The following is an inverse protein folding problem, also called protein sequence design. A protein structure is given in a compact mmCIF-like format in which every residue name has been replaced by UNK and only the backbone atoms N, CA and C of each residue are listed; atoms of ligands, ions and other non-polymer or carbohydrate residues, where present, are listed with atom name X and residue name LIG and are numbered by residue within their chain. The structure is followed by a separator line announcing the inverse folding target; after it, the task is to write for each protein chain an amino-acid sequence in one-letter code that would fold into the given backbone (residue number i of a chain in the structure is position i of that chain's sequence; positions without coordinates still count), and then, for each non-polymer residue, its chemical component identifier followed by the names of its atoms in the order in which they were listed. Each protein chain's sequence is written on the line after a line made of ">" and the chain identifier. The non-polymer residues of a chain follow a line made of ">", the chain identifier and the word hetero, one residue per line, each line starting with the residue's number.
data_IF_027367143136
#
_entry.id   IF_027367143136
#
_cell.length_a   1.000
_cell.length_b   1.000
_cell.length_c   1.000
_cell.angle_alpha   90.00
_cell.angle_beta   90.00
_cell.angle_gamma   90.00
#
_symmetry.space_group_name_H-M   'P 1'
#
loop_
_entity.id
_entity.type
_entity.pdbx_description
1 polymer ?
#
# COMPACT_ATOMS: atom_id res chain seq x y z
N UNK A 1 9.79 -14.02 -1.01
CA UNK A 1 10.39 -14.99 -0.28
C UNK A 1 9.54 -15.93 0.68
N UNK A 2 8.23 -15.50 1.09
CA UNK A 2 7.23 -16.68 1.72
C UNK A 2 6.74 -17.08 0.72
N UNK A 3 6.05 -16.63 -0.59
CA UNK A 3 5.55 -17.86 -1.17
C UNK A 3 6.33 -19.38 -1.68
N UNK A 4 8.01 -18.98 -1.98
CA UNK A 4 8.90 -20.04 -2.24
C UNK A 4 8.70 -21.26 -1.42
N UNK A 5 8.13 -20.47 0.24
CA UNK A 5 7.89 -21.78 1.25
C UNK A 5 6.74 -21.93 2.01
N UNK A 6 6.09 -21.54 0.64
CA UNK A 6 4.80 -22.35 0.48
C UNK A 6 4.53 -23.27 -0.34
N UNK A 7 3.12 -24.45 0.44
CA UNK A 7 3.31 -25.36 -0.45
C UNK A 7 2.39 -24.31 -1.77
N UNK A 8 3.20 -24.97 -3.14
CA UNK A 8 2.77 -24.29 -4.65
C UNK A 8 1.89 -25.31 -4.76
N UNK A 9 1.59 -26.95 -4.74
CA UNK A 9 0.24 -27.49 -5.08
C UNK A 9 -1.17 -26.78 -4.80
N UNK A 10 -2.34 -26.87 -5.81
CA UNK A 10 -3.47 -27.08 -5.58
C UNK A 10 -4.02 -28.06 -6.92
N UNK A 11 -4.44 -28.71 -6.94
CA UNK A 11 -4.90 -29.84 -7.20
C UNK A 11 -4.06 -30.06 -9.01
N UNK A 12 -2.93 -30.83 -8.31
CA UNK A 12 -2.05 -31.07 -9.52
C UNK A 12 -1.43 -29.75 -10.39
N UNK A 13 -1.70 -28.36 -10.10
CA UNK A 13 -1.30 -27.39 -10.84
C UNK A 13 -0.41 -26.91 -9.58
N UNK A 14 1.39 -26.69 -10.17
CA UNK A 14 2.13 -26.02 -9.81
C UNK A 14 2.05 -24.38 -10.02
N UNK A 15 1.05 -23.42 -9.09
CA UNK A 15 1.52 -21.76 -9.15
C UNK A 15 3.32 -22.15 -8.75
N UNK A 16 3.41 -21.07 -9.59
CA UNK A 16 4.77 -20.47 -9.58
C UNK A 16 4.87 -18.85 -8.59
N UNK A 17 5.88 -19.15 -7.97
CA UNK A 17 5.86 -18.14 -6.64
C UNK A 17 5.95 -16.77 -6.88
N UNK A 18 6.29 -16.47 -8.27
CA UNK A 18 5.99 -15.34 -9.56
C UNK A 18 4.85 -14.38 -9.68
N UNK A 19 4.00 -15.68 -9.79
CA UNK A 19 2.58 -15.30 -10.05
C UNK A 19 1.81 -14.47 -9.45
N UNK A 20 2.31 -14.36 -7.87
CA UNK A 20 1.68 -13.70 -7.02
C UNK A 20 1.59 -11.84 -6.83
N UNK A 21 2.63 -11.30 -7.50
CA UNK A 21 2.62 -10.09 -8.09
C UNK A 21 1.43 -9.86 -9.57
N UNK A 22 1.18 -10.63 -10.09
CA UNK A 22 0.21 -10.25 -11.08
C UNK A 22 -1.00 -10.64 -10.62
N UNK A 23 -1.47 -10.98 -9.50
CA UNK A 23 -2.48 -11.08 -8.84
C UNK A 23 -3.10 -8.81 -8.89
N UNK A 24 -2.42 -8.58 -7.86
CA UNK A 24 -2.01 -7.06 -7.04
C UNK A 24 -2.48 -6.70 -8.24
N UNK A 25 -1.64 -6.78 -9.60
CA UNK A 25 -1.85 -5.98 -11.08
C UNK A 25 -3.29 -5.84 -11.53
N UNK A 26 -3.47 -7.43 -11.51
CA UNK A 26 -5.51 -7.61 -12.06
C UNK A 26 -6.20 -6.97 -10.84
N UNK A 27 -5.79 -7.07 -9.87
CA UNK A 27 -6.84 -6.08 -8.98
C UNK A 27 -7.21 -4.55 -9.10
N UNK A 28 -5.79 -4.72 -9.02
CA UNK A 28 -5.54 -2.84 -9.60
C UNK A 28 -6.58 -2.65 -10.60
N UNK A 29 -6.28 -3.12 -12.01
CA UNK A 29 -6.72 -2.92 -13.28
C UNK A 29 -8.61 -3.39 -13.17
N UNK A 30 -9.08 -4.23 -12.36
CA UNK A 30 -10.59 -4.37 -12.43
C UNK A 30 -10.79 -3.34 -11.66
N UNK A 31 -9.99 -3.11 -10.51
CA UNK A 31 -10.76 -1.29 -9.71
C UNK A 31 -10.43 -0.33 -10.36
N UNK A 32 -9.79 0.25 -11.11
CA UNK A 32 -9.66 1.05 -12.57
C UNK A 32 -10.97 1.23 -13.58
N UNK A 33 -10.68 -0.12 -13.69
CA UNK A 33 -11.86 -0.68 -14.85
C UNK A 33 -13.13 -0.23 -13.81
N UNK A 34 -13.77 -0.70 -12.88
CA UNK A 34 -14.91 -0.15 -11.88
C UNK A 34 -15.10 1.55 -12.00
N UNK A 35 -13.48 1.83 -11.27
CA UNK A 35 -13.66 3.20 -11.04
C UNK A 35 -13.95 4.51 -12.34
N UNK A 36 -13.52 4.14 -13.26
CA UNK A 36 -13.84 4.24 -14.76
C UNK A 36 -15.34 4.66 -15.31
N UNK A 37 -15.69 3.08 -15.47
CA UNK A 37 -16.53 2.79 -16.03
C UNK A 37 -18.24 2.60 -15.02
N UNK A 38 -17.79 2.44 -13.84
CA UNK A 38 -19.12 2.77 -12.67
C UNK A 38 -19.36 3.76 -12.11
N UNK A 39 -18.22 4.28 -11.04
CA UNK A 39 -18.00 5.06 -10.59
C UNK A 39 -18.26 6.89 -11.41
N UNK A 40 -17.69 6.97 -12.04
CA UNK A 40 -17.22 8.24 -12.94
C UNK A 40 -18.85 8.57 -13.48
N UNK A 41 -19.30 7.73 -14.22
CA UNK A 41 -20.45 7.88 -14.82
C UNK A 41 -22.08 8.06 -14.11
N UNK A 42 -21.79 7.19 -13.27
CA UNK A 42 -22.93 7.28 -12.25
C UNK A 42 -22.56 8.52 -11.41
N UNK A 43 -21.81 8.84 -10.95
CA UNK A 43 -21.25 10.09 -10.45
C UNK A 43 -21.91 11.51 -11.45
N UNK A 44 -21.54 11.26 -12.84
CA UNK A 44 -21.60 12.39 -13.19
C UNK A 44 -23.26 12.04 -13.69
N UNK A 45 -23.93 11.28 -13.39
CA UNK A 45 -25.24 11.20 -13.69
C UNK A 45 -25.90 11.83 -12.25
N UNK A 46 -25.33 11.57 -11.13
CA UNK A 46 -26.14 12.35 -9.84
C UNK A 46 -25.24 13.57 -9.57
N UNK A 47 -24.65 14.09 -9.91
CA UNK A 47 -23.80 15.26 -9.46
C UNK A 47 -23.49 16.20 -10.66
N UNK A 48 -23.86 17.54 -10.69
CA UNK A 48 -23.28 18.45 -11.65
C UNK A 48 -22.46 19.52 -11.08
N UNK A 49 -21.59 19.21 -10.20
CA UNK A 49 -20.73 19.90 -9.03
C UNK A 49 -19.86 18.65 -8.66
N UNK A 50 -18.52 18.86 -9.19
CA UNK A 50 -17.01 18.20 -8.87
C UNK A 50 -17.43 16.23 -9.07
N UNK A 51 -17.35 15.53 -9.92
CA UNK A 51 -17.11 14.28 -10.55
C UNK A 51 -16.61 13.14 -9.71
N UNK A 52 -15.08 14.21 -9.43
CA UNK A 52 -14.20 13.06 -9.04
C UNK A 52 -14.16 13.17 -7.22
N UNK A 53 -13.95 11.84 -6.62
CA UNK A 53 -13.69 11.57 -5.00
C UNK A 53 -12.66 12.70 -4.35
N UNK A 54 -12.54 13.58 -3.60
CA UNK A 54 -11.90 14.40 -2.88
C UNK A 54 -10.33 13.12 -3.02
N UNK A 55 -8.97 13.67 -3.15
CA UNK A 55 -8.03 13.17 -3.03
C UNK A 55 -7.43 12.94 -1.86
N UNK A 56 -8.08 13.68 -0.83
CA UNK A 56 -7.85 13.36 0.46
C UNK A 56 -8.48 11.80 0.95
N UNK A 57 -9.68 12.34 0.44
CA UNK A 57 -10.55 10.61 1.04
C UNK A 57 -9.97 9.40 -0.07
N UNK A 58 -9.03 9.61 -0.94
CA UNK A 58 -8.49 8.45 -1.29
C UNK A 58 -7.50 8.01 -1.02
N UNK A 59 -6.53 9.21 -0.97
CA UNK A 59 -4.96 8.80 0.14
C UNK A 59 -5.43 8.13 1.42
N UNK A 60 -6.53 8.35 2.19
CA UNK A 60 -6.95 8.21 3.17
C UNK A 60 -7.47 6.63 3.26
N UNK A 61 -8.48 6.51 2.49
CA UNK A 61 -9.04 5.31 1.91
C UNK A 61 -7.64 3.72 1.85
N UNK A 62 -6.71 4.24 0.91
CA UNK A 62 -5.33 3.61 0.71
C UNK A 62 -4.56 3.58 1.43
N UNK A 63 -4.00 4.35 2.24
CA UNK A 63 -3.45 4.05 3.71
C UNK A 63 -4.28 2.95 4.42
N UNK A 64 -5.86 3.65 5.46
CA UNK A 64 -6.47 2.16 5.28
C UNK A 64 -6.53 0.45 4.67
N UNK A 65 -6.04 0.80 3.39
CA UNK A 65 -6.29 -0.96 2.68
C UNK A 65 -4.65 -1.00 3.19
N UNK A 66 -3.87 -0.29 2.84
CA UNK A 66 -2.23 -1.12 3.62
C UNK A 66 -1.99 -1.34 4.82
N UNK A 67 -2.74 -0.87 5.79
CA UNK A 67 -2.62 -1.01 7.14
C UNK A 67 -3.14 -2.90 7.42
N UNK A 68 -4.27 -2.40 6.11
CA UNK A 68 -5.33 -3.86 6.20
C UNK A 68 -4.55 -4.81 6.02
N UNK A 69 -4.02 -4.85 4.41
CA UNK A 69 -2.61 -5.44 3.64
C UNK A 69 -1.66 -6.35 4.91
N UNK A 70 -1.22 -5.79 5.93
CA UNK A 70 -0.16 -5.90 6.91
C UNK A 70 -0.40 -6.70 8.07
N UNK A 71 -1.93 -6.31 8.36
CA UNK A 71 -2.20 -7.31 9.51
C UNK A 71 -2.79 -8.45 8.96
N UNK A 72 -3.38 -8.34 7.80
CA UNK A 72 -3.55 -10.15 6.85
C UNK A 72 -2.50 -10.68 7.03
N UNK A 73 -1.26 -9.85 6.50
CA UNK A 73 0.07 -10.85 5.99
C UNK A 73 0.69 -11.48 7.62
N UNK A 74 0.59 -10.53 8.71
CA UNK A 74 0.68 -10.69 9.74
C UNK A 74 -0.04 -12.27 10.75
N UNK A 75 -1.30 -12.23 10.03
CA UNK A 75 -2.54 -13.15 10.32
C UNK A 75 -1.80 -14.45 9.67
N UNK A 76 -1.65 -14.23 8.36
CA UNK A 76 -1.66 -15.34 7.26
C UNK A 76 0.18 -15.92 7.59
N UNK A 77 1.04 -15.35 8.33
CA UNK A 77 2.01 -15.29 8.53
C UNK A 77 2.39 -16.13 9.65
N UNK A 78 1.21 -15.60 10.72
CA UNK A 78 1.47 -16.47 12.24
C UNK A 78 0.35 -18.12 12.18
N UNK A 79 -0.33 -17.78 11.07
CA UNK A 79 -1.31 -19.30 10.73
C UNK A 79 -0.07 -20.53 10.18
N UNK A 80 0.87 -19.81 8.89
CA UNK A 80 1.58 -20.56 8.32
C UNK A 80 2.82 -21.03 9.27
N UNK A 81 3.35 -20.21 10.29
CA UNK A 81 4.38 -20.59 11.48
C UNK A 81 3.62 -21.57 12.30
N UNK A 82 2.40 -21.50 12.83
CA UNK A 82 2.09 -22.44 13.78
C UNK A 82 1.03 -23.48 12.94
N UNK A 83 1.42 -23.87 12.04
CA UNK A 83 1.02 -25.05 11.35
C UNK A 83 2.37 -25.74 10.67
N UNK A 84 3.81 -25.30 10.28
CA UNK A 84 5.19 -25.74 10.18
C UNK A 84 5.30 -25.94 11.76
N UNK A 85 5.27 -25.43 12.46
CA UNK A 85 5.80 -25.91 13.81
C UNK A 85 5.19 -27.52 14.42
N UNK A 86 3.86 -27.06 14.14
CA UNK A 86 3.19 -28.87 14.54
C UNK A 86 3.36 -29.49 13.84
N UNK A 87 4.28 -29.47 12.62
CA UNK A 87 4.88 -30.55 11.55
C UNK A 87 5.92 -31.10 11.67
N UNK A 88 6.76 -29.82 12.38
CA UNK A 88 8.18 -30.29 11.86
C UNK A 88 8.96 -29.91 11.27
N UNK A 89 8.23 -29.81 9.88
CA UNK A 89 8.58 -29.30 8.64
C UNK A 89 8.98 -27.92 8.28
N UNK A 90 9.92 -27.98 7.48
CA UNK A 90 10.51 -26.45 6.68
C UNK A 90 9.24 -25.82 5.92
N UNK A 91 8.20 -26.43 5.40
CA UNK A 91 7.25 -25.91 4.42
C UNK A 91 5.94 -26.21 5.06
N UNK A 92 5.66 -25.57 5.13
CA UNK A 92 3.81 -25.43 5.42
C UNK A 92 3.02 -25.68 4.85
N UNK A 93 1.98 -26.91 5.40
CA UNK A 93 1.10 -27.19 3.81
C UNK A 93 0.02 -26.57 3.73
N UNK A 94 0.29 -25.08 4.43
CA UNK A 94 -0.74 -24.00 3.76
C UNK A 94 -0.83 -23.41 2.47
N UNK A 95 -1.88 -23.69 1.68
CA UNK A 95 -1.74 -23.14 0.69
C UNK A 95 -1.88 -21.73 0.29
N UNK A 96 -0.94 -21.79 -1.09
CA UNK A 96 -0.81 -20.71 -1.45
C UNK A 96 -1.79 -18.95 -2.07
N UNK A 97 -2.87 -19.65 -1.61
CA UNK A 97 -4.43 -18.79 -1.87
C UNK A 97 -4.37 -17.90 -0.73
N UNK A 98 -3.93 -18.78 0.54
CA UNK A 98 -4.39 -17.40 1.67
C UNK A 98 -3.00 -16.38 1.58
N UNK A 99 -2.47 -16.25 0.71
CA UNK A 99 -1.96 -15.17 0.03
C UNK A 99 -2.34 -14.33 -0.53
N UNK A 100 -3.57 -14.30 -1.11
CA UNK A 100 -4.44 -13.73 -2.19
C UNK A 100 -5.00 -12.51 -1.57
N UNK A 101 -5.34 -12.35 -0.34
CA UNK A 101 -6.27 -11.31 0.61
C UNK A 101 -5.10 -10.50 0.69
N UNK A 102 -3.93 -10.27 0.94
CA UNK A 102 -2.97 -9.56 0.80
C UNK A 102 -2.74 -8.55 -0.64
N UNK A 103 -2.73 -9.28 -1.37
CA UNK A 103 -2.36 -9.00 -2.80
C UNK A 103 -3.45 -8.02 -3.21
N UNK A 104 -4.68 -8.61 -3.02
CA UNK A 104 -5.75 -7.82 -3.55
C UNK A 104 -5.98 -6.60 -2.22
N UNK A 105 -5.29 -6.69 -1.45
CA UNK A 105 -5.26 -5.33 -0.36
C UNK A 105 -4.37 -3.98 -0.96
N UNK A 106 -2.72 -4.84 -1.51
CA UNK A 106 -1.91 -3.92 -2.00
C UNK A 106 -2.34 -3.99 -3.55
N UNK A 107 -2.86 -4.55 -4.25
CA UNK A 107 -3.59 -3.73 -5.54
C UNK A 107 -4.59 -2.28 -5.15
N UNK A 108 -5.22 -2.78 -4.26
CA UNK A 108 -6.42 -1.84 -3.96
C UNK A 108 -5.73 -0.18 -3.20
N UNK A 109 -4.33 -0.46 -2.47
CA UNK A 109 -3.61 1.00 -2.02
C UNK A 109 -3.00 1.21 -3.03
N UNK A 110 -2.59 0.75 -4.00
CA UNK A 110 -1.99 1.41 -4.98
C UNK A 110 -2.84 2.20 -5.73
N UNK A 111 -4.15 1.80 -6.18
CA UNK A 111 -4.91 1.94 -7.09
C UNK A 111 -5.85 2.87 -6.45
N UNK A 112 -5.97 3.35 -4.77
CA UNK A 112 -6.58 4.85 -3.96
C UNK A 112 -5.28 5.93 -3.65
N UNK A 113 -4.50 4.91 -3.02
CA UNK A 113 -2.96 6.49 -2.83
C UNK A 113 -2.33 6.36 -4.02
N UNK A 114 -2.09 5.47 -4.70
CA UNK A 114 -0.54 6.11 -5.75
C UNK A 114 -1.44 6.83 -6.64
N UNK A 115 -2.34 6.14 -7.49
CA UNK A 115 -3.07 7.16 -7.90
C UNK A 115 -3.26 8.52 -7.79
N UNK A 116 -3.77 8.79 -6.62
CA UNK A 116 -4.52 9.82 -6.24
C UNK A 116 -3.40 10.85 -5.90
N UNK A 117 -2.10 10.36 -5.25
CA UNK A 117 -1.02 11.28 -5.74
C UNK A 117 -0.58 11.62 -6.67
N UNK A 118 -0.41 10.93 -7.68
CA UNK A 118 0.04 10.92 -9.08
C UNK A 118 -0.68 12.31 -9.71
N UNK A 119 -1.94 12.28 -9.24
CA UNK A 119 -3.00 13.21 -9.99
C UNK A 119 -2.67 14.15 -9.36
N UNK A 120 -2.83 14.31 -7.82
CA UNK A 120 -2.07 15.88 -7.02
C UNK A 120 -1.02 16.06 -7.71
N UNK A 121 0.04 15.74 -7.50
CA UNK A 121 1.43 16.26 -8.62
C UNK A 121 0.98 16.74 -9.45
N UNK A 122 0.47 16.64 -10.75
CA UNK A 122 -0.03 16.62 -11.97
C UNK A 122 -0.84 17.71 -11.74
N UNK A 123 -2.05 18.02 -11.19
CA UNK A 123 -2.92 18.88 -10.94
C UNK A 123 -2.22 20.27 -9.95
N UNK A 124 -1.04 20.46 -9.67
CA UNK A 124 0.00 21.15 -8.62
C UNK A 124 0.38 21.97 -9.78
N UNK A 125 1.33 21.24 -10.64
CA UNK A 125 1.96 21.09 -11.85
C UNK A 125 1.58 22.01 -13.34
N UNK A 126 1.76 23.04 -13.92
CA UNK A 126 1.35 23.87 -14.91
C UNK A 126 1.85 22.49 -15.80
N UNK A 127 0.64 22.23 -16.79
CA UNK A 127 1.02 21.50 -18.14
C UNK A 127 2.10 21.40 -18.55
N UNK A 128 3.09 22.18 -18.78
CA UNK A 128 4.38 22.39 -19.18
C UNK A 128 5.61 21.42 -18.26
N UNK A 129 5.23 21.25 -17.20
CA UNK A 129 5.83 20.70 -15.90
C UNK A 129 5.40 19.35 -15.85
N UNK A 130 4.83 18.35 -16.60
CA UNK A 130 3.83 17.15 -15.93
C UNK A 130 4.90 16.31 -15.97
N UNK A 131 6.11 16.03 -16.95
CA UNK A 131 7.05 15.08 -16.95
C UNK A 131 7.37 15.32 -15.43
N UNK A 132 7.87 16.58 -14.86
CA UNK A 132 8.47 16.44 -13.65
C UNK A 132 7.44 15.95 -12.38
N UNK A 133 6.48 16.33 -12.50
CA UNK A 133 5.62 15.82 -11.45
C UNK A 133 5.92 14.05 -11.60
N UNK A 134 6.18 13.69 -12.75
CA UNK A 134 6.13 12.05 -13.10
C UNK A 134 7.81 11.74 -12.38
N UNK A 135 8.56 12.33 -12.58
CA UNK A 135 9.87 12.02 -12.13
C UNK A 135 9.56 12.30 -10.14
N UNK A 136 9.21 13.48 -9.96
CA UNK A 136 9.06 13.40 -8.24
C UNK A 136 8.60 12.45 -7.73
N UNK A 137 7.42 11.46 -8.49
CA UNK A 137 6.45 10.54 -7.66
C UNK A 137 7.77 9.50 -7.92
N UNK A 138 8.20 9.15 -8.91
CA UNK A 138 9.26 8.02 -9.06
C UNK A 138 10.43 8.03 -7.97
N UNK A 139 10.70 9.09 -8.13
CA UNK A 139 12.21 10.12 -6.74
C UNK A 139 11.53 9.34 -5.56
N UNK A 140 9.95 9.85 -5.58
CA UNK A 140 9.55 9.79 -3.85
C UNK A 140 9.63 8.08 -3.78
N UNK A 141 9.53 7.54 -4.51
CA UNK A 141 9.22 5.58 -4.47
C UNK A 141 10.64 4.98 -4.39
N UNK A 142 11.72 5.44 -5.26
CA UNK A 142 12.74 5.57 -4.87
C UNK A 142 13.48 5.78 -3.30
N UNK A 143 13.44 6.54 -2.85
CA UNK A 143 13.49 7.55 -1.74
C UNK A 143 12.98 6.07 -0.74
N UNK A 144 11.52 6.03 -0.71
CA UNK A 144 11.04 5.21 0.08
C UNK A 144 11.45 3.82 -0.01
N UNK A 145 11.97 3.28 -1.17
CA UNK A 145 12.61 2.16 -1.30
C UNK A 145 14.19 1.93 -0.24
N UNK A 146 14.69 3.23 -0.20
CA UNK A 146 15.97 3.01 0.61
C UNK A 146 15.84 3.41 2.08
N UNK A 147 14.54 3.80 2.50
CA UNK A 147 13.92 4.26 3.50
C UNK A 147 13.37 2.56 4.39
N UNK A 148 12.91 1.72 3.48
CA UNK A 148 12.38 0.48 3.56
C UNK A 148 13.75 -0.26 3.84
N UNK A 149 14.70 -0.41 3.02
CA UNK A 149 15.87 -1.13 3.37
C UNK A 149 16.60 -0.33 4.46
N UNK A 150 16.86 0.68 4.51
CA UNK A 150 17.23 1.06 6.05
C UNK A 150 16.71 0.91 7.70
N UNK A 151 15.15 0.71 7.10
CA UNK A 151 14.11 0.38 8.16
C UNK A 151 14.83 -1.13 8.63
N UNK A 152 14.89 -2.39 7.68
CA UNK A 152 14.90 -3.58 7.54
C UNK A 152 16.58 -3.86 8.36
N UNK A 153 17.71 -2.60 7.76
CA UNK A 153 19.27 -2.70 8.33
C UNK A 153 19.01 -2.34 9.94
N UNK A 154 18.27 -1.73 10.50
CA UNK A 154 17.85 -1.02 11.73
C UNK A 154 17.60 -2.35 12.36
N UNK A 155 16.38 -3.13 11.83
CA UNK A 155 15.73 -3.98 12.77
C UNK A 155 16.57 -4.93 12.90
N UNK A 156 17.14 -5.44 11.80
CA UNK A 156 18.09 -6.59 12.17
C UNK A 156 19.53 -6.33 12.49
N UNK A 157 19.88 -4.84 13.04
CA UNK A 157 20.88 -4.84 14.01
C UNK A 157 20.15 -5.02 15.34
N UNK A 158 19.01 -3.84 15.78
CA UNK A 158 18.53 -3.94 16.98
C UNK A 158 18.00 -5.40 17.67
N UNK A 159 17.81 -6.28 16.33
CA UNK A 159 17.56 -7.84 16.62
C UNK A 159 18.67 -8.56 16.72
N UNK A 160 19.68 -8.35 16.10
CA UNK A 160 20.66 -9.30 16.35
C UNK A 160 21.71 -8.95 17.71
N UNK A 161 21.00 -9.08 18.81
CA UNK A 161 21.66 -8.87 19.45
C UNK A 161 22.31 -10.65 20.78
N UNK A 162 23.39 -10.25 20.34
CA UNK A 162 24.30 -11.30 21.37
C UNK A 162 23.92 -12.75 21.37
N UNK A 163 23.90 -13.92 20.42
CA UNK A 163 23.96 -15.11 19.99
C UNK A 163 23.14 -15.92 20.84
N UNK A 164 21.65 -15.68 21.02
CA UNK A 164 21.09 -16.97 21.94
C UNK A 164 19.67 -16.24 21.36
N UNK A 165 19.09 -15.53 20.63
CA UNK A 165 17.39 -15.24 20.27
C UNK A 165 17.75 -15.25 18.36
N UNK A 166 16.82 -15.83 17.25
CA UNK A 166 17.16 -15.72 16.11
C UNK A 166 15.99 -14.52 15.89
N UNK A 167 17.40 -13.78 14.76
CA UNK A 167 16.70 -12.49 14.12
C UNK A 167 15.73 -12.55 13.68
N UNK A 168 14.46 -11.44 13.81
CA UNK A 168 13.58 -10.82 13.24
C UNK A 168 13.18 -10.90 11.53
N UNK A 169 14.57 -10.79 10.95
CA UNK A 169 14.80 -10.61 9.46
C UNK A 169 16.38 -11.15 9.39
N UNK A 170 16.65 -12.37 8.57
CA UNK A 170 17.83 -12.75 8.55
C UNK A 170 17.87 -14.65 9.13
N UNK A 171 18.32 -15.33 7.96
CA UNK A 171 18.25 -16.79 7.98
C UNK A 171 17.45 -17.61 6.93
N UNK A 172 18.58 -19.23 6.92
CA UNK A 172 17.65 -19.72 5.71
C UNK A 172 16.19 -20.12 5.81
N UNK A 173 16.02 -20.12 7.43
CA UNK A 173 14.77 -20.41 7.97
C UNK A 173 13.86 -19.66 8.14
N UNK A 174 12.97 -18.87 7.20
CA UNK A 174 12.13 -18.24 8.01
C UNK A 174 10.74 -18.25 9.32
N UNK A 175 11.10 -20.17 9.51
CA UNK A 175 9.97 -20.89 10.46
C UNK A 175 10.87 -20.24 11.87
N UNK A 176 12.18 -19.74 11.71
CA UNK A 176 12.64 -19.49 13.33
C UNK A 176 13.02 -18.30 13.35
N UNK A 177 12.52 -16.93 11.80
CA UNK A 177 11.98 -15.74 12.28
C UNK A 177 10.68 -15.16 12.57
N UNK A 178 10.78 -14.54 13.50
CA UNK A 178 9.08 -13.68 13.81
C UNK A 178 9.14 -12.76 12.93
N UNK A 179 9.09 -13.26 11.58
CA UNK A 179 8.10 -11.84 11.05
C UNK A 179 7.03 -11.59 10.93
N UNK A 180 5.73 -11.99 11.58
CA UNK A 180 4.33 -11.82 11.99
C UNK A 180 5.16 -10.32 12.84
N UNK A 181 6.18 -10.59 13.62
CA UNK A 181 6.40 -8.93 14.10
C UNK A 181 6.26 -7.94 13.34
N UNK A 182 7.38 -8.16 12.45
CA UNK A 182 7.53 -6.85 11.53
C UNK A 182 6.87 -6.92 10.42
N UNK A 183 5.21 -7.35 10.11
CA UNK A 183 4.48 -6.66 9.85
C UNK A 183 3.61 -6.18 10.88
N UNK A 184 3.49 -6.40 12.09
CA UNK A 184 2.73 -5.55 12.55
C UNK A 184 3.75 -3.92 12.93
N UNK A 185 4.95 -3.76 12.70
CA UNK A 185 5.65 -3.09 12.77
C UNK A 185 5.57 -1.95 12.22
N UNK A 186 4.99 -2.40 10.63
CA UNK A 186 4.84 -1.75 9.75
C UNK A 186 3.27 -1.68 9.68
N UNK A 187 2.73 -2.25 10.11
CA UNK A 187 1.24 -1.86 10.37
C UNK A 187 0.73 -0.77 11.36
N UNK A 188 1.42 -0.72 12.45
CA UNK A 188 1.94 0.14 13.49
C UNK A 188 2.52 1.40 13.00
N UNK A 189 3.13 1.73 11.94
CA UNK A 189 3.97 2.49 11.14
C UNK A 189 2.65 3.64 10.16
N UNK A 190 2.27 2.69 9.58
CA UNK A 190 1.21 3.04 8.63
C UNK A 190 -0.07 3.31 9.06
N UNK A 191 -0.18 2.73 10.74
CA UNK A 191 -1.43 3.73 11.23
C UNK A 191 -1.02 5.28 12.33
N UNK A 192 0.36 5.17 12.35
CA UNK A 192 0.80 6.65 12.90
C UNK A 192 1.10 7.67 11.65
N UNK A 193 1.39 6.99 10.28
CA UNK A 193 1.27 7.72 9.41
C UNK A 193 -0.44 8.23 8.73
N UNK A 194 -1.52 7.10 9.13
CA UNK A 194 -2.57 7.67 9.02
C UNK A 194 -2.85 8.74 10.14
N UNK A 195 -2.84 8.95 11.15
CA UNK A 195 -2.81 9.24 12.28
C UNK A 195 -2.69 11.02 12.02
N UNK A 196 -0.94 10.76 11.42
CA UNK A 196 -0.29 12.22 10.82
C UNK A 196 -1.12 12.94 10.19
N UNK A 197 -1.32 12.25 9.34
CA UNK A 197 -2.15 12.55 7.65
C UNK A 197 -3.31 13.20 7.89
N UNK A 198 -4.44 12.55 8.71
CA UNK A 198 -5.82 13.24 9.58
C UNK A 198 -5.74 14.38 9.82
N UNK A 199 -4.04 14.63 11.12
CA UNK A 199 -3.79 15.94 11.79
C UNK A 199 -3.60 16.89 11.38
N UNK A 200 -2.36 17.06 10.07
CA UNK A 200 -1.68 17.67 9.92
C UNK A 200 -2.25 18.06 8.11
N UNK A 201 -2.25 16.89 7.26
CA UNK A 201 -2.77 17.26 5.98
C UNK A 201 -4.10 17.85 5.99
N UNK A 202 -4.84 16.97 6.72
CA UNK A 202 -6.41 17.80 6.58
C UNK A 202 -6.58 19.01 6.99
N UNK A 203 -5.57 19.75 7.56
CA UNK A 203 -5.98 21.24 8.27
C UNK A 203 -5.17 22.07 6.70
N UNK A 204 -3.95 21.81 6.00
CA UNK A 204 -3.26 21.96 4.99
C UNK A 204 -4.21 22.05 3.89
N UNK A 205 -4.67 20.72 3.54
CA UNK A 205 -6.04 20.61 2.61
C UNK A 205 -7.40 21.66 2.89
N UNK A 206 -7.80 21.76 4.04
CA UNK A 206 -8.48 23.17 3.99
C UNK A 206 -8.25 24.31 3.81
N UNK A 207 -6.88 24.42 4.49
CA UNK A 207 -6.54 26.15 4.21
C UNK A 207 -6.13 26.03 3.05
N UNK A 208 -5.88 25.34 2.25
CA UNK A 208 -5.63 25.53 0.95
C UNK A 208 -6.71 25.63 -0.46
N UNK A 209 -8.36 24.75 0.37
CA UNK A 209 -8.89 24.65 -0.83
C UNK A 209 -10.04 26.51 -0.30
N UNK A 210 -9.89 26.66 0.79
CA UNK A 210 -10.18 28.25 1.20
C UNK A 210 -9.14 29.20 0.16
N UNK A 211 -8.12 29.14 0.14
CA UNK A 211 -7.38 30.14 -0.58
C UNK A 211 -7.56 30.14 -1.99
N UNK A 212 -7.66 29.28 -2.78
CA UNK A 212 -7.73 28.96 -3.81
C UNK A 212 -9.46 28.87 -4.17
N UNK A 213 -10.75 29.35 -3.11
CA UNK A 213 -11.41 29.64 -3.59
C UNK A 213 -12.04 31.22 -3.39
N UNK A 214 -11.31 31.75 -2.91
CA UNK A 214 -10.60 32.88 -3.01
C UNK A 214 -10.11 33.52 -3.80
N UNK A 215 -9.30 33.17 -4.44
CA UNK A 215 -8.64 33.64 -5.62
C UNK A 215 -9.48 33.59 -7.00
N UNK A 216 -9.80 32.64 -7.07
CA UNK A 216 -10.67 32.81 -7.95
C UNK A 216 -11.97 33.73 -7.81
N UNK A 217 -12.55 33.63 -6.58
CA UNK A 217 -13.62 34.61 -6.69
C UNK A 217 -13.06 36.08 -7.12
N UNK A 218 -11.76 36.25 -6.55
CA UNK A 218 -10.94 37.70 -7.27
C UNK A 218 -11.01 37.77 -8.28
N UNK A 219 -10.65 36.87 -9.00
CA UNK A 219 -9.93 36.60 -10.75
C UNK A 219 -11.52 36.80 -11.39
N UNK A 220 -12.41 36.19 -10.57
CA UNK A 220 -13.68 36.36 -11.44
C UNK A 220 -14.66 37.55 -11.26
N UNK A 221 -14.03 38.34 -10.31
CA UNK A 221 -14.80 39.83 -9.75
C UNK A 221 -13.56 41.15 -11.06
N UNK A 222 -12.27 40.93 -10.67
CA UNK A 222 -11.77 41.13 -11.84
C UNK A 222 -12.18 41.47 -13.25
N UNK A 223 -12.65 40.10 -13.83
CA UNK A 223 -13.28 39.71 -15.52
C UNK A 223 -14.26 40.33 -15.81
N UNK A 224 -15.47 41.17 -14.87
CA UNK A 224 -16.65 41.35 -14.75
C UNK A 224 -17.03 43.11 -14.93
#
# INVERSE_FOLDING_TARGET
>A
MQAIQSNNEVHNFKIPPGWMGLISMICLSVWIFIYEKIYLPQAKKRSKKNIRLTTRHRINTGIVMAILCMVVAAIVERNRRDAALKQGTLVSPQSILLLLPQFAFSGLNEAFAAVAIMEHYTNHLPETMRTLAGAIFFLSFSASSYLNTAIINIVHLVTSNNGKESPWLGGRDLNKVKLDYFYYLIAGLAALNLLYFNLFSCRYLEKHVDKRSESRHEEMNEAA
#
